data_IF_393432272496
#
_entry.id   IF_393432272496
#
_cell.length_a   1.000
_cell.length_b   1.000
_cell.length_c   1.000
_cell.angle_alpha   90.00
_cell.angle_beta   90.00
_cell.angle_gamma   90.00
#
_symmetry.space_group_name_H-M   'P 1'
#
loop_
_entity.id
_entity.type
_entity.pdbx_description
1 polymer ?
#
# COMPACT_ATOMS: atom_id res chain seq x y z
N UNK A 1 16.32 -8.76 -11.05
CA UNK A 1 16.51 -8.13 -11.67
C UNK A 1 15.74 -6.81 -12.18
N UNK A 2 16.48 -5.99 -12.34
CA UNK A 2 15.70 -4.20 -12.50
C UNK A 2 15.69 -4.01 -14.46
N UNK A 3 14.79 -3.79 -15.12
CA UNK A 3 14.63 -3.24 -16.19
C UNK A 3 15.39 -1.59 -15.99
N UNK A 4 17.02 -1.02 -17.13
CA UNK A 4 17.37 0.07 -16.59
C UNK A 4 16.30 1.07 -16.73
N UNK A 5 15.40 1.16 -17.97
CA UNK A 5 14.30 1.93 -18.50
C UNK A 5 13.10 2.00 -17.86
N UNK A 6 13.31 1.46 -17.32
CA UNK A 6 11.76 0.92 -16.59
C UNK A 6 10.93 2.48 -15.98
N UNK A 7 11.84 3.42 -16.00
CA UNK A 7 10.98 4.72 -15.11
C UNK A 7 10.61 5.36 -16.46
N UNK A 8 11.28 5.22 -17.75
CA UNK A 8 10.81 5.60 -18.80
C UNK A 8 9.45 5.14 -19.12
N UNK A 9 8.53 4.47 -19.02
CA UNK A 9 7.50 4.06 -18.57
C UNK A 9 6.60 4.43 -18.13
N UNK A 10 6.93 5.17 -17.47
CA UNK A 10 6.13 6.06 -16.27
C UNK A 10 5.12 7.07 -16.62
N UNK A 11 5.13 7.30 -18.36
CA UNK A 11 4.00 8.28 -18.94
C UNK A 11 3.19 7.32 -19.93
N UNK A 12 3.16 6.10 -19.68
CA UNK A 12 2.45 5.35 -20.37
C UNK A 12 1.59 4.52 -20.00
N UNK A 13 2.02 3.34 -19.50
CA UNK A 13 1.08 2.51 -18.51
C UNK A 13 1.76 1.73 -17.58
N UNK A 14 1.45 1.98 -16.07
CA UNK A 14 1.67 1.75 -14.93
C UNK A 14 1.14 0.10 -14.52
N UNK A 15 0.73 -0.14 -15.23
CA UNK A 15 0.09 -1.91 -15.02
C UNK A 15 1.04 -2.76 -16.40
N UNK A 16 1.11 -4.04 -15.65
CA UNK A 16 1.40 -5.08 -16.71
C UNK A 16 2.73 -5.54 -15.72
N UNK A 17 3.83 -6.92 -16.37
CA UNK A 17 4.33 -7.63 -15.63
C UNK A 17 6.19 -6.79 -15.22
N UNK A 18 6.07 -6.23 -15.74
CA UNK A 18 7.08 -5.48 -15.94
C UNK A 18 7.17 -4.56 -14.41
N UNK A 19 6.09 -4.06 -13.87
CA UNK A 19 5.74 -3.30 -12.59
C UNK A 19 6.11 -4.53 -11.67
N UNK A 20 6.13 -5.59 -11.84
CA UNK A 20 5.46 -6.82 -10.88
C UNK A 20 6.85 -6.34 -9.28
N UNK A 21 6.34 -6.63 -8.10
CA UNK A 21 7.45 -6.08 -7.41
C UNK A 21 7.75 -8.20 -6.58
N UNK A 22 8.35 -8.36 -6.07
CA UNK A 22 8.52 -9.54 -5.20
C UNK A 22 7.06 -9.52 -3.81
N UNK A 23 6.52 -10.56 -4.19
CA UNK A 23 5.21 -10.26 -3.06
C UNK A 23 5.68 -11.39 -1.60
N UNK A 24 5.71 -9.53 -0.82
CA UNK A 24 6.16 -9.81 0.55
C UNK A 24 5.32 -10.26 1.35
N UNK A 25 4.09 -10.18 1.29
CA UNK A 25 2.93 -10.33 2.17
C UNK A 25 2.50 -11.87 3.28
N UNK A 26 3.21 -12.80 2.77
CA UNK A 26 3.01 -13.86 3.25
C UNK A 26 4.29 -14.40 3.90
N UNK A 27 5.65 -13.87 3.82
CA UNK A 27 6.43 -13.69 4.59
C UNK A 27 6.31 -12.79 5.97
N UNK A 28 5.64 -11.64 5.83
CA UNK A 28 5.24 -10.70 6.62
C UNK A 28 4.47 -11.33 7.72
N UNK A 29 3.25 -12.10 7.14
CA UNK A 29 2.76 -12.90 8.09
C UNK A 29 2.93 -13.61 8.88
N UNK A 30 3.86 -15.01 8.15
CA UNK A 30 4.61 -15.98 9.25
C UNK A 30 5.38 -14.92 10.07
N UNK A 31 6.29 -13.87 10.17
CA UNK A 31 6.89 -13.28 10.71
C UNK A 31 6.27 -12.51 11.96
N UNK A 32 4.81 -11.80 11.58
CA UNK A 32 4.31 -11.56 12.59
C UNK A 32 3.59 -12.66 13.50
N UNK A 33 3.30 -13.66 12.87
CA UNK A 33 3.00 -14.97 13.38
C UNK A 33 3.84 -15.60 14.86
N UNK A 34 5.33 -15.47 13.93
CA UNK A 34 6.05 -15.64 15.16
C UNK A 34 6.69 -15.32 15.94
N UNK A 35 6.60 -13.71 16.09
CA UNK A 35 6.40 -12.95 17.20
C UNK A 35 5.58 -13.01 18.51
N UNK A 36 4.53 -12.51 17.55
CA UNK A 36 3.27 -12.32 18.48
C UNK A 36 1.90 -13.43 18.10
N UNK A 37 1.70 -14.09 17.25
CA UNK A 37 1.02 -15.19 16.71
C UNK A 37 0.57 -16.06 18.26
N UNK A 38 -1.20 -16.38 18.20
CA UNK A 38 -1.05 -17.73 19.40
C UNK A 38 -1.65 -18.66 18.83
N UNK A 39 -2.34 -18.58 17.85
CA UNK A 39 -3.27 -19.48 17.11
C UNK A 39 -2.30 -20.44 16.29
N UNK A 40 -2.10 -22.04 16.19
CA UNK A 40 -1.54 -22.47 15.16
C UNK A 40 -1.75 -21.92 13.53
N UNK A 41 -0.80 -21.72 12.83
CA UNK A 41 -0.72 -21.12 11.61
C UNK A 41 -1.52 -21.57 10.79
N UNK A 42 -1.62 -23.03 10.47
CA UNK A 42 -2.30 -23.40 9.75
C UNK A 42 -4.07 -23.10 9.43
N UNK A 43 -4.34 -23.12 11.40
CA UNK A 43 -5.95 -22.37 11.43
C UNK A 43 -6.40 -21.53 10.72
N UNK A 44 -5.25 -19.90 11.03
CA UNK A 44 -5.58 -18.80 10.10
C UNK A 44 -6.40 -18.85 8.42
N UNK A 45 -5.60 -19.88 8.52
CA UNK A 45 -5.97 -19.89 6.60
C UNK A 45 -7.36 -20.93 6.56
N UNK A 46 -7.82 -21.48 7.24
CA UNK A 46 -8.91 -22.37 6.60
C UNK A 46 -10.19 -21.52 6.67
N UNK A 47 -10.68 -20.45 7.15
CA UNK A 47 -11.65 -19.63 6.90
C UNK A 47 -11.68 -18.83 5.76
N UNK A 48 -10.55 -18.55 4.92
CA UNK A 48 -10.11 -17.94 3.30
C UNK A 48 -9.98 -19.12 2.46
N UNK A 49 -9.46 -20.13 3.01
CA UNK A 49 -9.33 -21.26 2.04
C UNK A 49 -10.96 -21.82 1.75
N UNK A 50 -11.65 -21.60 2.71
CA UNK A 50 -12.85 -22.46 2.62
C UNK A 50 -13.77 -21.43 1.86
N UNK A 51 -13.35 -20.11 1.79
CA UNK A 51 -14.37 -18.77 0.91
C UNK A 51 -13.41 -19.18 -0.58
N UNK A 52 -12.50 -19.35 -0.44
CA UNK A 52 -11.93 -19.32 -2.27
C UNK A 52 -12.36 -20.60 -2.85
N UNK A 53 -12.30 -21.88 -2.18
CA UNK A 53 -13.02 -22.87 -2.70
C UNK A 53 -14.42 -23.27 -3.11
N UNK A 54 -15.43 -22.78 -1.89
CA UNK A 54 -17.00 -22.66 -2.40
C UNK A 54 -17.51 -21.23 -3.21
N UNK A 55 -16.56 -20.03 -2.95
CA UNK A 55 -17.06 -19.31 -3.82
C UNK A 55 -17.56 -18.35 -2.70
N UNK A 56 -17.80 -17.08 -3.37
CA UNK A 56 -18.36 -15.97 -2.44
C UNK A 56 -19.04 -14.85 -3.54
N UNK A 57 -20.18 -14.06 -3.36
CA UNK A 57 -20.74 -13.17 -4.01
C UNK A 57 -19.72 -12.36 -4.30
N UNK A 58 -19.81 -11.82 -5.51
CA UNK A 58 -18.41 -11.06 -6.48
C UNK A 58 -19.69 -9.62 -5.51
N UNK A 59 -18.45 -8.50 -4.19
CA UNK A 59 -19.06 -7.50 -3.90
C UNK A 59 -18.99 -6.13 -5.17
N UNK A 60 -19.90 -5.62 -4.43
CA UNK A 60 -20.07 -4.36 -5.14
C UNK A 60 -19.04 -3.49 -5.82
N UNK A 61 -17.71 -3.14 -5.08
CA UNK A 61 -16.75 -2.22 -5.19
C UNK A 61 -16.16 -3.36 -6.56
N UNK A 62 -15.73 -4.84 -6.31
CA UNK A 62 -15.39 -5.53 -7.17
C UNK A 62 -15.96 -5.55 -8.33
N UNK A 63 -17.04 -6.09 -8.76
CA UNK A 63 -18.42 -5.83 -9.54
C UNK A 63 -18.07 -4.81 -10.43
N UNK A 64 -17.86 -3.79 -10.11
CA UNK A 64 -17.53 -2.23 -10.96
C UNK A 64 -16.35 -2.53 -11.38
N UNK A 65 -15.44 -3.16 -10.75
CA UNK A 65 -13.55 -2.95 -11.46
C UNK A 65 -13.69 -4.44 -12.68
N UNK A 66 -14.75 -4.85 -12.16
CA UNK A 66 -14.44 -6.77 -13.60
C UNK A 66 -14.78 -6.46 -14.72
N UNK A 67 -15.67 -5.26 -15.25
CA UNK A 67 -16.02 -4.89 -16.34
C UNK A 67 -14.50 -4.30 -17.08
N UNK A 68 -13.75 -3.40 -16.34
CA UNK A 68 -12.27 -2.89 -16.94
C UNK A 68 -11.46 -3.51 -17.10
N UNK A 69 -11.66 -4.73 -16.63
CA UNK A 69 -10.42 -5.72 -16.97
C UNK A 69 -10.69 -5.83 -18.86
N UNK A 70 -8.93 -5.41 -19.09
CA UNK A 70 -8.90 -4.95 -20.89
C UNK A 70 -8.96 -6.70 -21.22
N UNK A 71 -9.64 -6.69 -22.50
CA UNK A 71 -9.42 -7.81 -23.19
C UNK A 71 -8.40 -8.21 -24.39
N UNK A 72 -7.09 -8.22 -23.53
CA UNK A 72 -5.64 -8.33 -24.17
C UNK A 72 -5.01 -9.88 -23.49
N UNK A 73 -4.05 -10.40 -24.24
CA UNK A 73 -3.68 -11.74 -24.10
C UNK A 73 -3.36 -11.44 -22.77
N UNK A 74 -2.49 -10.88 -22.19
CA UNK A 74 -1.89 -11.13 -21.08
C UNK A 74 -2.80 -11.06 -19.49
N UNK A 75 -4.22 -10.52 -19.81
CA UNK A 75 -5.24 -10.33 -19.03
C UNK A 75 -5.95 -11.36 -19.33
N UNK A 76 -6.36 -12.34 -20.61
CA UNK A 76 -7.17 -13.44 -20.45
C UNK A 76 -7.37 -14.30 -19.17
N UNK A 77 -6.14 -14.70 -18.86
CA UNK A 77 -6.12 -15.60 -17.67
C UNK A 77 -7.21 -15.09 -16.60
N UNK A 78 -7.07 -13.50 -16.21
CA UNK A 78 -7.75 -12.73 -15.25
C UNK A 78 -9.00 -12.34 -15.94
N UNK A 79 -9.44 -12.20 -16.43
CA UNK A 79 -10.73 -12.29 -17.16
C UNK A 79 -11.51 -13.90 -17.04
N UNK A 80 -10.72 -14.82 -17.39
CA UNK A 80 -11.50 -15.64 -17.56
C UNK A 80 -11.55 -16.51 -15.87
N UNK A 81 -10.88 -15.53 -14.40
CA UNK A 81 -11.41 -16.24 -13.26
C UNK A 81 -12.85 -15.50 -13.51
N UNK A 82 -12.69 -14.14 -13.88
CA UNK A 82 -14.03 -13.55 -13.63
C UNK A 82 -15.14 -13.61 -14.48
N UNK A 83 -14.81 -14.98 -15.68
CA UNK A 83 -16.14 -15.53 -16.38
C UNK A 83 -16.76 -16.45 -15.93
N UNK A 84 -18.25 -16.27 -16.36
CA UNK A 84 -19.17 -17.17 -16.43
C UNK A 84 -19.02 -18.57 -17.40
N UNK A 85 -19.52 -19.60 -17.42
CA UNK A 85 -19.18 -20.52 -18.59
C UNK A 85 -19.44 -20.57 -19.63
N UNK A 86 -20.70 -19.02 -19.86
CA UNK A 86 -20.35 -18.80 -21.64
C UNK A 86 -19.30 -17.84 -21.75
N UNK A 87 -18.51 -17.35 -21.23
CA UNK A 87 -17.00 -16.42 -21.39
C UNK A 87 -18.08 -14.91 -20.94
N UNK A 88 -19.08 -14.95 -20.26
CA UNK A 88 -19.64 -13.38 -19.99
C UNK A 88 -19.00 -12.99 -18.56
N UNK A 89 -18.49 -11.65 -18.43
CA UNK A 89 -18.12 -11.26 -16.98
C UNK A 89 -18.75 -11.20 -15.91
N UNK A 90 -18.67 -12.25 -14.73
CA UNK A 90 -19.19 -11.71 -13.97
C UNK A 90 -19.40 -10.63 -13.27
N UNK A 91 -20.86 -10.49 -12.63
CA UNK A 91 -21.25 -9.19 -11.70
C UNK A 91 -21.74 -9.26 -10.73
N UNK A 92 -21.58 -8.08 -9.64
CA UNK A 92 -22.03 -8.00 -8.18
C UNK A 92 -23.03 -9.29 -8.35
N UNK A 93 -22.77 -9.95 -7.18
CA UNK A 93 -23.68 -10.86 -6.62
C UNK A 93 -23.80 -12.20 -7.18
N UNK A 94 -22.99 -12.24 -8.50
CA UNK A 94 -22.48 -13.95 -8.86
C UNK A 94 -21.53 -14.38 -8.30
N UNK A 95 -21.51 -15.29 -7.99
CA UNK A 95 -20.41 -16.19 -7.04
C UNK A 95 -18.93 -16.42 -8.45
N UNK A 96 -17.90 -15.90 -7.46
CA UNK A 96 -16.63 -16.18 -7.68
C UNK A 96 -15.90 -17.25 -7.18
N UNK A 97 -15.14 -17.84 -7.78
CA UNK A 97 -14.31 -18.79 -7.19
C UNK A 97 -12.66 -19.01 -6.99
N UNK A 98 -11.69 -19.27 -6.06
CA UNK A 98 -10.50 -18.99 -6.65
C UNK A 98 -9.59 -20.17 -6.29
N UNK A 99 -10.41 -21.22 -6.95
CA UNK A 99 -9.82 -22.60 -6.49
C UNK A 99 -8.04 -23.26 -6.30
N UNK A 100 -7.78 -22.47 -7.56
CA UNK A 100 -6.08 -22.39 -7.33
C UNK A 100 -5.99 -21.52 -6.55
N UNK A 101 -6.08 -20.45 -5.94
CA UNK A 101 -5.88 -19.65 -4.63
C UNK A 101 -5.78 -21.07 -3.33
N UNK A 102 -7.25 -21.22 -3.52
CA UNK A 102 -7.60 -22.04 -2.10
C UNK A 102 -6.45 -23.19 -2.37
N UNK A 103 -5.92 -24.11 -3.17
CA UNK A 103 -4.71 -25.03 -2.97
C UNK A 103 -3.50 -24.57 -2.74
N UNK A 104 -3.04 -23.48 -3.73
CA UNK A 104 -1.93 -22.60 -3.17
C UNK A 104 -1.71 -22.45 -1.55
N UNK A 105 -2.96 -21.75 -0.87
CA UNK A 105 -3.19 -21.07 0.35
C UNK A 105 -3.01 -22.76 1.62
N UNK A 106 -3.98 -24.00 1.01
CA UNK A 106 -3.68 -25.06 1.52
C UNK A 106 -1.79 -25.70 2.09
N UNK A 107 -1.67 -25.51 1.17
CA UNK A 107 0.22 -25.74 0.69
C UNK A 107 1.11 -24.91 1.83
N UNK A 108 0.59 -23.37 1.70
CA UNK A 108 1.22 -22.45 2.83
C UNK A 108 0.83 -22.56 4.03
N UNK A 109 -0.44 -23.13 4.28
CA UNK A 109 -1.54 -23.73 5.31
C UNK A 109 -0.33 -24.86 6.52
N UNK A 110 -0.22 -25.60 5.60
CA UNK A 110 0.62 -27.02 5.80
C UNK A 110 2.01 -26.79 6.15
N UNK A 111 2.43 -26.22 4.87
CA UNK A 111 4.18 -26.48 4.70
C UNK A 111 5.10 -24.86 5.40
N UNK A 112 4.05 -23.78 5.70
CA UNK A 112 4.77 -22.26 5.96
C UNK A 112 5.25 -21.95 4.97
N UNK A 113 5.60 -20.37 5.41
CA UNK A 113 5.31 -19.37 4.01
C UNK A 113 6.95 -19.98 2.84
N UNK A 114 7.90 -20.69 3.57
CA UNK A 114 8.70 -20.97 2.69
C UNK A 114 8.31 -21.60 1.53
N UNK A 115 7.27 -22.49 1.50
CA UNK A 115 6.64 -22.97 0.26
C UNK A 115 6.32 -21.99 -0.54
N UNK A 116 6.07 -20.82 -0.27
CA UNK A 116 5.80 -19.57 -1.63
C UNK A 116 7.01 -19.34 -2.11
N UNK A 117 7.77 -19.32 -1.45
CA UNK A 117 9.62 -18.45 -1.94
C UNK A 117 10.47 -19.27 -2.72
N UNK A 118 10.36 -20.72 -2.55
CA UNK A 118 10.98 -22.00 -3.00
C UNK A 118 10.18 -22.97 -3.32
N UNK A 119 10.77 -23.63 -4.26
CA UNK A 119 9.81 -24.93 -4.40
C UNK A 119 8.61 -24.69 -5.41
N UNK A 120 8.00 -25.70 -5.90
CA UNK A 120 6.81 -26.03 -6.30
C UNK A 120 5.79 -24.90 -7.25
N UNK A 121 5.31 -24.19 -5.86
CA UNK A 121 4.53 -22.65 -5.91
C UNK A 121 5.42 -21.74 -6.77
N UNK A 122 7.00 -21.15 -6.27
CA UNK A 122 7.64 -20.74 -6.66
C UNK A 122 7.83 -20.58 -7.72
N UNK A 123 8.43 -22.01 -8.11
CA UNK A 123 8.28 -22.26 -9.52
C UNK A 123 7.47 -21.79 -10.98
N UNK A 124 6.38 -22.31 -10.29
CA UNK A 124 5.03 -22.46 -11.16
C UNK A 124 4.55 -20.74 -11.34
N UNK A 125 4.59 -19.61 -9.82
CA UNK A 125 4.42 -18.15 -10.42
C UNK A 125 5.53 -17.42 -10.97
N UNK A 126 6.87 -17.99 -10.83
CA UNK A 126 7.73 -17.60 -11.86
C UNK A 126 7.26 -18.01 -13.53
N UNK A 127 7.35 -19.03 -13.60
CA UNK A 127 7.14 -19.31 -14.68
C UNK A 127 5.84 -18.70 -15.38
N UNK A 128 4.53 -18.60 -14.45
CA UNK A 128 3.41 -17.56 -15.10
C UNK A 128 3.86 -16.16 -15.32
N UNK A 129 4.69 -15.20 -14.70
CA UNK A 129 4.94 -13.85 -14.81
C UNK A 129 5.87 -13.88 -15.80
N UNK A 130 6.89 -14.52 -15.81
CA UNK A 130 8.06 -14.49 -17.27
C UNK A 130 7.19 -14.89 -18.33
N UNK A 131 5.94 -15.74 -18.84
CA UNK A 131 5.64 -16.14 -19.58
C UNK A 131 4.44 -14.49 -20.25
N UNK A 132 4.12 -14.01 -19.13
CA UNK A 132 3.78 -12.45 -19.08
C UNK A 132 4.59 -11.58 -19.56
N UNK A 133 5.76 -11.90 -20.00
CA UNK A 133 6.99 -11.08 -19.81
C UNK A 133 7.92 -9.86 -18.41
N UNK A 134 7.43 -10.44 -17.84
CA UNK A 134 7.92 -10.23 -16.43
C UNK A 134 9.43 -10.54 -16.14
N UNK A 135 10.34 -9.99 -15.46
CA UNK A 135 11.66 -10.56 -14.81
C UNK A 135 12.09 -11.25 -13.60
N UNK A 136 10.98 -11.34 -12.28
CA UNK A 136 11.12 -12.04 -11.84
C UNK A 136 11.62 -13.42 -12.03
N UNK A 137 13.20 -14.22 -11.46
CA UNK A 137 13.54 -14.64 -11.24
C UNK A 137 13.03 -15.88 -9.43
N UNK A 138 13.37 -17.04 -9.39
CA UNK A 138 13.19 -17.80 -8.63
C UNK A 138 14.68 -17.37 -7.23
N UNK A 139 14.95 -16.71 -8.29
CA UNK A 139 16.18 -16.12 -6.77
C UNK A 139 15.72 -14.95 -6.26
N UNK A 140 14.98 -14.19 -7.04
CA UNK A 140 14.77 -12.99 -6.38
C UNK A 140 13.34 -13.35 -5.27
N UNK A 141 12.89 -14.07 -5.43
CA UNK A 141 11.63 -14.68 -4.38
C UNK A 141 12.65 -15.66 -2.84
N UNK A 142 13.07 -16.27 -3.63
CA UNK A 142 14.50 -16.71 -2.52
C UNK A 142 15.05 -16.28 -1.37
N UNK A 143 15.82 -15.04 -2.34
CA UNK A 143 16.45 -14.20 -1.43
C UNK A 143 15.74 -13.29 -0.69
N UNK A 144 14.47 -13.03 -1.00
CA UNK A 144 13.12 -12.07 -0.30
C UNK A 144 13.15 -12.29 1.56
N UNK A 145 13.62 -11.52 1.97
CA UNK A 145 13.51 -10.84 3.53
C UNK A 145 12.53 -9.87 4.24
N UNK A 146 11.82 -10.13 5.09
CA UNK A 146 10.88 -8.94 5.66
C UNK A 146 11.53 -8.51 6.63
N UNK A 147 11.98 -6.79 7.02
CA UNK A 147 12.35 -6.55 8.03
C UNK A 147 11.83 -5.77 9.30
N UNK A 148 11.98 -6.02 9.85
CA UNK A 148 11.33 -6.01 11.60
C UNK A 148 12.61 -4.53 12.02
N UNK A 149 11.28 -3.48 12.29
CA UNK A 149 12.37 -2.25 12.68
C UNK A 149 11.16 -1.55 13.52
N UNK A 150 11.83 -0.59 14.59
CA UNK A 150 10.83 0.10 15.35
C UNK A 150 10.00 1.38 14.71
N UNK A 151 8.99 1.34 15.50
CA UNK A 151 8.41 2.37 14.49
C UNK A 151 8.86 3.73 15.07
N UNK A 152 8.63 4.68 14.05
CA UNK A 152 9.20 6.02 14.35
C UNK A 152 8.02 6.58 15.59
N UNK A 153 8.09 7.61 16.23
CA UNK A 153 7.34 8.25 16.94
C UNK A 153 7.69 9.57 17.35
N UNK A 154 6.55 10.27 16.72
CA UNK A 154 5.83 11.83 16.50
C UNK A 154 5.27 12.46 17.55
N UNK A 155 5.57 13.43 18.13
CA UNK A 155 4.12 14.18 19.28
C UNK A 155 3.54 14.82 18.35
N UNK A 156 2.13 14.82 18.39
CA UNK A 156 1.03 15.13 17.78
C UNK A 156 0.34 15.40 19.08
N UNK A 157 0.11 17.16 19.48
CA UNK A 157 -0.68 17.74 20.45
C UNK A 157 -0.77 16.71 21.69
N UNK A 158 -1.32 15.98 22.39
CA UNK A 158 -1.00 15.47 23.84
C UNK A 158 -0.86 14.08 23.07
N UNK A 159 -0.82 13.64 22.01
CA UNK A 159 -0.69 11.67 21.37
C UNK A 159 0.80 11.67 20.73
N UNK A 160 1.39 10.78 21.18
CA UNK A 160 2.44 10.08 20.51
C UNK A 160 2.14 9.32 19.54
N UNK A 161 2.44 9.59 18.29
CA UNK A 161 1.63 8.97 16.82
C UNK A 161 3.43 8.14 16.54
N UNK A 162 2.73 6.64 16.26
CA UNK A 162 3.37 5.58 16.03
C UNK A 162 3.43 5.13 14.77
N UNK A 163 4.02 5.24 14.00
CA UNK A 163 4.53 4.96 12.35
C UNK A 163 5.52 4.26 11.86
N UNK A 164 5.13 3.37 10.84
CA UNK A 164 6.51 2.48 10.42
C UNK A 164 7.44 3.94 10.02
N UNK A 165 9.08 3.66 9.82
CA UNK A 165 10.12 4.13 9.19
C UNK A 165 9.45 3.99 7.32
N UNK A 166 10.47 5.33 6.80
CA UNK A 166 10.10 4.31 4.91
C UNK A 166 10.51 3.10 4.68
N UNK A 167 10.09 2.84 3.80
CA UNK A 167 10.02 3.54 2.78
C UNK A 167 8.22 3.81 2.71
N UNK A 168 7.89 4.06 3.99
CA UNK A 168 6.48 4.04 4.38
C UNK A 168 5.80 5.75 4.63
N UNK A 169 4.67 6.70 3.63
CA UNK A 169 4.27 7.70 4.40
C UNK A 169 4.16 8.00 5.12
N UNK A 170 4.18 8.22 6.59
CA UNK A 170 3.50 8.29 7.85
C UNK A 170 4.17 9.61 8.22
N UNK A 171 5.71 10.00 8.15
CA UNK A 171 5.99 10.78 8.35
C UNK A 171 5.53 12.38 7.64
N UNK A 172 4.67 11.84 6.17
CA UNK A 172 4.10 12.95 6.21
C UNK A 172 3.11 13.51 6.41
N UNK A 173 2.22 12.28 7.27
CA UNK A 173 1.10 12.43 7.39
C UNK A 173 0.92 13.38 9.21
N UNK A 174 2.35 13.00 9.52
CA UNK A 174 2.82 13.53 10.43
C UNK A 174 3.13 15.14 10.38
N UNK A 175 3.37 15.81 9.82
CA UNK A 175 3.84 17.14 8.78
C UNK A 175 2.37 17.87 8.89
N UNK A 176 1.16 17.13 8.06
CA UNK A 176 0.27 17.90 7.72
C UNK A 176 -0.11 17.80 9.13
N UNK A 177 -0.64 17.28 10.02
CA UNK A 177 -0.97 17.00 11.39
C UNK A 177 -0.15 18.13 12.31
N UNK A 178 0.95 17.90 12.52
CA UNK A 178 1.70 19.38 13.19
C UNK A 178 1.54 20.84 12.59
N UNK A 179 1.41 21.01 11.10
CA UNK A 179 1.24 22.05 10.79
C UNK A 179 -0.09 22.55 11.37
N UNK A 180 -1.03 21.84 10.92
CA UNK A 180 -2.43 21.72 11.77
C UNK A 180 -2.62 22.36 13.11
N UNK A 181 -2.15 21.36 14.04
CA UNK A 181 -1.83 21.78 15.42
C UNK A 181 -1.09 23.19 15.87
N UNK A 182 -0.31 23.80 15.05
CA UNK A 182 0.47 25.15 15.12
C UNK A 182 -0.67 26.49 14.80
N UNK A 183 -2.21 25.75 14.25
CA UNK A 183 -2.78 26.85 13.68
C UNK A 183 -3.80 27.21 15.05
N UNK A 184 -3.88 26.02 16.15
CA UNK A 184 -4.10 26.30 17.88
C UNK A 184 -5.80 26.29 17.37
N UNK A 185 -6.32 25.43 16.76
CA UNK A 185 -7.69 25.86 16.95
C UNK A 185 -8.32 25.38 18.40
N UNK A 186 -9.10 26.22 18.96
CA UNK A 186 -9.89 26.41 20.14
C UNK A 186 -11.08 25.87 19.95
N UNK A 187 -11.85 25.29 18.98
CA UNK A 187 -12.89 24.82 18.69
C UNK A 187 -12.84 24.27 17.02
N UNK A 188 -14.13 23.56 16.72
CA UNK A 188 -14.13 22.99 15.52
C UNK A 188 -14.99 24.83 14.64
N UNK A 189 -14.70 24.72 13.90
CA UNK A 189 -15.34 26.05 12.71
C UNK A 189 -16.96 26.07 12.98
N UNK A 190 -17.35 27.11 13.11
CA UNK A 190 -18.65 27.43 13.00
C UNK A 190 -19.42 28.14 11.71
N UNK A 191 -18.45 29.39 11.76
CA UNK A 191 -18.98 29.97 10.40
C UNK A 191 -18.94 29.45 9.21
N UNK A 192 -19.07 29.92 8.05
CA UNK A 192 -18.53 29.58 6.49
C UNK A 192 -17.34 29.93 6.31
N UNK A 193 -16.67 31.26 6.66
CA UNK A 193 -15.46 31.60 6.64
C UNK A 193 -14.39 30.78 7.76
N UNK A 194 -14.92 30.48 8.67
CA UNK A 194 -14.40 29.92 9.53
C UNK A 194 -14.16 28.31 8.92
N UNK A 195 -15.08 27.80 8.53
CA UNK A 195 -14.78 26.42 7.54
C UNK A 195 -13.78 26.59 6.22
N UNK A 196 -14.28 27.73 5.62
CA UNK A 196 -13.37 28.31 4.52
C UNK A 196 -11.76 27.91 4.70
N UNK A 197 -11.50 29.16 5.95
CA UNK A 197 -10.39 29.42 6.26
C UNK A 197 -9.27 27.81 6.60
N UNK A 198 -10.45 26.99 7.55
CA UNK A 198 -10.22 25.47 7.61
C UNK A 198 -9.56 24.69 6.52
N UNK A 199 -10.92 24.46 5.94
CA UNK A 199 -10.55 23.96 4.68
C UNK A 199 -9.04 24.19 3.89
N UNK A 200 -8.89 25.48 3.55
CA UNK A 200 -8.00 26.39 2.89
C UNK A 200 -6.39 25.79 3.58
N UNK A 201 -6.42 25.78 4.76
CA UNK A 201 -5.21 25.56 5.65
C UNK A 201 -4.63 23.67 5.09
N UNK A 202 -5.88 23.39 5.39
CA UNK A 202 -5.65 21.85 5.34
C UNK A 202 -5.32 21.64 3.98
N UNK A 203 -5.60 21.96 2.77
CA UNK A 203 -5.66 21.90 1.18
C UNK A 203 -4.22 22.20 1.10
N UNK A 204 -3.98 23.37 1.92
CA UNK A 204 -2.27 23.97 1.31
C UNK A 204 -1.68 23.06 2.13
N UNK A 205 -1.34 22.68 3.51
CA UNK A 205 -0.72 21.22 3.98
C UNK A 205 -0.30 20.49 2.96
N UNK A 206 -1.79 19.74 2.54
CA UNK A 206 -1.82 18.60 1.46
C UNK A 206 -0.50 19.12 0.56
N UNK A 207 -0.73 19.79 0.07
CA UNK A 207 -0.27 20.45 -1.33
C UNK A 207 1.87 20.24 -1.18
N UNK A 208 1.91 20.95 -0.06
CA UNK A 208 3.25 20.55 0.80
C UNK A 208 3.41 19.60 1.15
N UNK A 209 3.09 18.88 1.79
CA UNK A 209 3.40 17.29 1.83
C UNK A 209 3.27 16.26 0.92
N UNK A 210 2.57 16.57 -0.40
CA UNK A 210 3.02 15.82 -1.65
C UNK A 210 3.90 16.19 -2.47
N UNK A 211 4.31 17.59 -2.26
CA UNK A 211 5.89 17.87 -2.52
C UNK A 211 6.90 17.22 -2.17
N UNK A 212 7.14 16.47 -0.48
CA UNK A 212 7.67 16.24 -0.11
C UNK A 212 7.83 14.65 -0.17
N UNK A 213 6.97 14.22 -1.11
CA UNK A 213 6.92 12.57 -1.33
C UNK A 213 8.09 11.87 -1.77
N UNK A 214 9.13 12.67 -2.72
CA UNK A 214 10.24 12.30 -3.52
C UNK A 214 11.17 11.83 -2.53
N UNK A 215 10.68 12.24 -0.62
CA UNK A 215 11.55 11.92 0.27
C UNK A 215 11.36 10.68 1.12
N UNK A 216 9.95 10.15 0.45
CA UNK A 216 10.15 8.50 0.92
C UNK A 216 10.94 7.62 -0.18
N UNK A 217 12.21 7.06 0.81
CA UNK A 217 13.09 6.38 0.23
C UNK A 217 13.28 4.92 1.15
N UNK A 218 13.73 3.99 0.28
CA UNK A 218 14.21 2.75 1.33
C UNK A 218 15.81 3.46 1.96
N UNK A 219 15.85 3.33 3.48
CA UNK A 219 16.73 3.19 4.20
C UNK A 219 17.81 2.85 4.18
N UNK A 220 17.78 1.45 3.43
CA UNK A 220 19.22 0.63 3.12
C UNK A 220 19.79 1.47 2.25
N UNK A 221 19.28 1.78 0.81
CA UNK A 221 19.86 2.82 -0.15
C UNK A 221 20.02 4.21 -0.15
N UNK A 222 19.42 4.96 0.85
CA UNK A 222 19.35 6.42 1.14
C UNK A 222 18.96 6.86 2.41
N UNK A 223 19.63 7.97 2.70
CA UNK A 223 19.65 8.34 3.92
C UNK A 223 18.52 8.90 4.41
N UNK A 224 18.42 8.65 5.73
CA UNK A 224 16.48 8.93 6.15
C UNK A 224 17.04 10.37 6.57
N UNK A 225 17.49 11.14 6.62
CA UNK A 225 17.77 12.20 7.22
C UNK A 225 16.75 13.21 7.44
N UNK A 226 16.52 13.73 6.03
CA UNK A 226 15.74 14.56 5.36
C UNK A 226 14.17 13.93 5.88
N UNK A 227 13.89 12.79 5.89
CA UNK A 227 12.80 12.14 6.41
C UNK A 227 12.41 12.41 8.26
N UNK A 228 13.50 12.28 8.69
CA UNK A 228 13.80 12.73 10.09
C UNK A 228 13.19 14.38 10.39
N UNK A 229 13.92 14.65 9.40
CA UNK A 229 14.11 16.59 9.66
C UNK A 229 12.67 16.92 9.60
N UNK A 230 11.71 15.74 8.73
CA UNK A 230 10.29 16.44 8.12
C UNK A 230 9.30 16.46 9.12
N UNK A 231 9.95 15.55 10.30
CA UNK A 231 9.18 15.18 11.56
C UNK A 231 9.13 16.43 12.46
N UNK A 232 10.80 17.33 12.45
CA UNK A 232 10.56 17.99 13.75
C UNK A 232 9.58 18.96 13.83
N UNK A 233 9.38 19.74 14.62
CA UNK A 233 8.61 21.08 15.19
C UNK A 233 8.76 22.65 14.37
N UNK A 234 9.92 22.36 14.09
CA UNK A 234 10.72 23.52 13.43
C UNK A 234 10.56 23.79 11.96
N UNK A 235 10.53 22.48 11.23
CA UNK A 235 10.37 21.88 9.76
C UNK A 235 8.79 22.09 9.88
N UNK A 236 7.47 21.54 10.44
CA UNK A 236 6.38 21.98 10.85
C UNK A 236 6.14 23.34 10.80
N UNK A 237 6.86 24.15 11.51
CA UNK A 237 6.58 25.56 11.75
C UNK A 237 7.30 26.89 10.63
N UNK A 238 7.84 26.31 9.72
CA UNK A 238 8.80 26.82 8.73
C UNK A 238 7.75 26.43 7.34
N UNK A 239 7.62 25.66 7.58
CA UNK A 239 6.30 25.35 6.43
C UNK A 239 4.70 25.66 6.46
N UNK A 240 4.29 25.86 7.86
CA UNK A 240 3.10 26.54 8.39
C UNK A 240 3.41 28.35 8.09
N UNK A 241 4.40 28.78 7.89
CA UNK A 241 4.70 30.38 7.91
C UNK A 241 4.80 30.03 6.31
N UNK A 242 4.61 29.42 5.48
CA UNK A 242 4.47 29.63 4.12
C UNK A 242 2.89 29.62 3.68
N UNK A 243 2.14 29.55 4.41
CA UNK A 243 0.72 29.25 4.02
C UNK A 243 -0.01 30.77 4.25
N UNK A 244 -0.39 31.29 3.12
CA UNK A 244 -0.72 32.33 2.83
C UNK A 244 -2.91 31.93 3.34
N UNK A 245 -3.34 32.68 3.85
CA UNK A 245 -4.74 32.58 4.26
C UNK A 245 -6.02 32.98 3.41
N UNK A 246 -5.45 33.32 2.26
CA UNK A 246 -6.00 34.03 1.27
C UNK A 246 -6.23 33.83 0.04
N UNK A 247 -4.92 32.69 -0.13
CA UNK A 247 -4.75 32.36 -1.85
C UNK A 247 -4.03 31.06 -1.58
N UNK A 248 -4.00 30.35 -2.61
CA UNK A 248 -2.82 29.08 -3.31
C UNK A 248 -1.92 29.92 -4.14
N UNK A 249 -0.37 28.87 -4.15
CA UNK A 249 0.45 29.62 -4.96
C UNK A 249 0.57 28.37 -6.93
N UNK A 250 1.20 28.70 -7.57
CA UNK A 250 1.36 27.55 -8.19
C UNK A 250 2.13 26.32 -7.76
N UNK A 251 2.12 25.10 -8.48
CA UNK A 251 2.54 23.66 -8.48
C UNK A 251 4.00 23.74 -8.24
N UNK A 252 4.86 24.17 -8.74
CA UNK A 252 6.04 25.05 -8.50
C UNK A 252 6.51 25.50 -7.61
N UNK A 253 5.96 25.87 -6.56
CA UNK A 253 5.81 26.86 -5.05
C UNK A 253 5.83 25.43 -3.95
N UNK A 254 5.11 24.27 -4.58
CA UNK A 254 5.40 23.20 -3.38
C UNK A 254 5.91 21.59 -3.83
N UNK A 255 6.81 22.15 -4.95
CA UNK A 255 7.58 21.53 -5.35
C UNK A 255 6.61 20.08 -5.76
N UNK A 256 5.21 20.19 -6.36
CA UNK A 256 4.36 19.15 -6.48
C UNK A 256 4.71 18.91 -8.22
N UNK A 257 4.88 17.72 -8.28
CA UNK A 257 4.17 17.17 -10.55
C UNK A 257 2.90 16.12 -10.30
N UNK A 258 2.62 16.33 -11.71
CA UNK A 258 1.14 15.75 -11.68
C UNK A 258 1.48 14.43 -11.92
N UNK A 259 1.72 13.47 -11.30
CA UNK A 259 1.44 11.88 -11.49
C UNK A 259 -0.02 11.18 -11.66
N UNK A 260 -0.49 10.20 -11.97
CA UNK A 260 -2.00 9.20 -12.33
C UNK A 260 -1.49 8.84 -10.67
N UNK A 261 -3.00 9.24 -10.32
CA UNK A 261 -3.15 8.45 -8.67
C UNK A 261 -3.56 7.18 -8.82
N UNK A 262 -3.19 6.62 -8.09
CA UNK A 262 -3.59 4.78 -7.76
C UNK A 262 -4.73 4.95 -6.86
N UNK A 263 -5.77 3.88 -7.36
CA UNK A 263 -6.81 3.59 -6.46
C UNK A 263 -6.37 2.20 -6.39
N UNK A 264 -6.43 1.82 -5.11
CA UNK A 264 -6.38 0.26 -4.38
C UNK A 264 -5.85 0.90 -2.81
N UNK A 265 -5.33 -0.61 -2.51
CA UNK A 265 -5.34 -0.75 -0.97
C UNK A 265 -6.29 -1.17 -0.09
N UNK A 266 -6.36 -1.73 0.96
CA UNK A 266 -6.62 -2.28 2.47
C UNK A 266 -6.53 -1.82 3.18
N UNK A 267 -6.98 -1.09 4.20
CA UNK A 267 -6.78 -1.46 5.72
C UNK A 267 -7.61 -1.69 6.57
N UNK A 268 -6.92 -2.66 7.65
CA UNK A 268 -7.41 -3.38 8.94
C UNK A 268 -6.80 -2.62 10.13
N UNK A 269 -7.85 -2.28 11.18
CA UNK A 269 -7.59 -1.96 12.62
C UNK A 269 -8.03 -2.71 13.62
N UNK A 270 -7.50 -3.69 14.66
CA UNK A 270 -7.41 -4.20 15.03
C UNK A 270 -7.22 -4.19 16.92
N UNK A 271 -7.50 -3.77 17.86
CA UNK A 271 -7.66 -3.75 19.24
C UNK A 271 -8.49 -4.52 20.02
N UNK A 272 -7.40 -5.48 20.08
CA UNK A 272 -8.12 -7.11 21.21
C UNK A 272 -8.06 -6.54 22.96
N UNK A 273 -9.17 -7.49 23.41
CA UNK A 273 -9.18 -7.37 24.71
C UNK A 273 -8.07 -7.04 25.81
N UNK A 274 -6.62 -8.10 25.05
CA UNK A 274 -5.61 -7.99 26.00
C UNK A 274 -4.67 -6.58 26.12
N UNK A 275 -4.90 -5.62 25.23
CA UNK A 275 -4.38 -4.51 24.61
C UNK A 275 -3.61 -4.62 23.66
N UNK A 276 -3.88 -5.75 22.68
CA UNK A 276 -2.88 -5.79 21.61
C UNK A 276 -3.45 -4.89 20.59
N UNK A 277 -2.28 -3.97 20.34
CA UNK A 277 -3.33 -3.03 19.06
C UNK A 277 -2.32 -3.45 17.56
N UNK A 278 -3.04 -3.20 16.82
CA UNK A 278 -2.41 -3.74 15.36
C UNK A 278 -3.29 -2.99 14.50
N UNK A 279 -2.49 -2.10 13.36
CA UNK A 279 -2.88 -1.36 12.34
C UNK A 279 -2.14 -1.88 11.15
N UNK A 280 -2.95 -2.07 10.11
CA UNK A 280 -2.02 -2.99 9.01
C UNK A 280 -2.80 -2.53 7.45
N UNK A 281 -2.52 -2.03 6.46
CA UNK A 281 -1.90 -1.44 5.64
C UNK A 281 -1.72 -2.39 4.62
N UNK A 282 -2.33 -2.75 3.58
CA UNK A 282 -1.96 -4.15 2.74
C UNK A 282 -2.64 -3.68 1.31
N UNK A 283 -1.31 -4.14 0.14
CA UNK A 283 -1.91 -3.60 -0.99
C UNK A 283 -1.34 -4.63 -2.42
N UNK A 284 -2.01 -4.59 -3.35
CA UNK A 284 -1.28 -5.25 -4.56
C UNK A 284 -0.50 -3.89 -5.77
N UNK A 285 -1.11 -2.14 -4.84
CA UNK A 285 -0.60 -1.33 -5.55
C UNK A 285 -2.27 -0.90 -6.38
N UNK A 286 -2.75 -1.20 -7.63
CA UNK A 286 -4.34 -0.28 -8.45
C UNK A 286 -4.91 -1.76 -8.06
N UNK A 287 -5.81 -2.07 -8.94
CA UNK A 287 -6.84 -2.60 -8.72
C UNK A 287 -6.65 -3.72 -9.45
N UNK A 288 -6.94 -4.75 -8.99
CA UNK A 288 -5.80 -6.08 -9.88
C UNK A 288 -4.64 -5.76 -10.11
N UNK A 289 -4.00 -4.77 -9.55
CA UNK A 289 -2.38 -4.59 -9.24
C UNK A 289 -1.58 -4.84 -10.66
N UNK A 290 -0.87 -5.44 -11.55
CA UNK A 290 0.19 -5.45 -12.53
C UNK A 290 -1.27 -5.92 -13.73
N UNK A 291 -2.48 -6.72 -13.22
CA UNK A 291 -3.48 -7.25 -14.32
C UNK A 291 -3.28 -8.92 -14.49
N UNK A 292 -1.96 -8.97 -14.12
CA UNK A 292 -1.66 -10.59 -14.07
C UNK A 292 -1.81 -11.85 -13.04
N UNK A 293 -2.61 -12.45 -13.96
CA UNK A 293 -2.91 -13.90 -12.92
C UNK A 293 -2.45 -14.69 -13.28
N UNK A 294 -1.52 -15.16 -12.07
CA UNK A 294 -1.01 -16.95 -12.10
C UNK A 294 -2.27 -17.91 -12.39
N UNK A 295 -2.19 -18.41 -13.35
CA UNK A 295 -3.31 -19.45 -13.50
C UNK A 295 -3.11 -20.23 -12.70
N UNK A 296 -1.67 -20.92 -12.37
CA UNK A 296 -0.76 -22.27 -11.88
C UNK A 296 -1.15 -21.86 -10.25
N UNK A 297 -1.30 -20.74 -9.71
CA UNK A 297 -1.18 -20.92 -8.52
C UNK A 297 -2.65 -20.04 -7.86
N UNK A 298 -3.35 -19.20 -8.59
CA UNK A 298 -4.21 -18.63 -8.40
C UNK A 298 -4.05 -16.78 -7.99
N UNK A 299 -2.69 -16.40 -7.45
CA UNK A 299 -2.11 -15.22 -7.37
C UNK A 299 -2.69 -14.18 -8.48
N UNK A 300 -3.47 -13.30 -7.75
CA UNK A 300 -3.31 -11.55 -8.75
C UNK A 300 -2.04 -10.93 -8.35
N UNK A 301 -0.77 -10.69 -9.13
CA UNK A 301 0.63 -10.29 -8.98
C UNK A 301 0.14 -8.30 -8.85
N UNK A 302 0.93 -7.72 -7.82
CA UNK A 302 1.37 -6.56 -7.43
C UNK A 302 1.92 -5.38 -8.85
N UNK A 303 1.62 -4.71 -9.19
CA UNK A 303 2.30 -3.85 -9.71
C UNK A 303 3.21 -2.32 -9.12
N UNK A 304 3.26 -2.97 -7.74
CA UNK A 304 4.38 -1.94 -6.38
C UNK A 304 5.54 -1.15 -6.97
N UNK A 305 6.38 -1.86 -7.71
CA UNK A 305 7.17 -0.97 -8.94
C UNK A 305 6.79 0.30 -9.20
N UNK A 306 5.68 0.65 -9.69
CA UNK A 306 5.14 1.65 -10.28
C UNK A 306 4.87 3.11 -9.26
N UNK A 307 5.41 2.40 -8.38
CA UNK A 307 5.72 3.73 -6.99
C UNK A 307 6.93 4.68 -7.33
N UNK A 308 7.63 3.70 -7.82
CA UNK A 308 9.10 5.06 -8.54
C UNK A 308 8.15 6.28 -9.27
N UNK A 309 7.87 5.59 -10.16
CA UNK A 309 7.21 6.45 -11.21
C UNK A 309 6.96 8.32 -10.05
N UNK A 310 7.50 9.31 -10.60
CA UNK A 310 7.50 10.66 -10.12
C UNK A 310 7.78 10.93 -8.50
N UNK A 311 8.33 9.57 -8.08
CA UNK A 311 9.01 9.82 -6.68
C UNK A 311 10.87 9.15 -6.40
N UNK A 312 11.15 8.71 -7.80
CA UNK A 312 12.82 8.63 -7.86
C UNK A 312 13.05 8.66 -9.41
N UNK A 313 14.32 9.30 -9.43
CA UNK A 313 14.84 9.61 -10.88
C UNK A 313 15.41 7.81 -11.36
N UNK A 314 15.85 6.94 -10.72
CA UNK A 314 16.35 5.94 -10.52
C UNK A 314 16.36 4.97 -9.49
N UNK A 315 16.90 3.84 -8.92
CA UNK A 315 16.22 2.60 -8.38
C UNK A 315 16.88 1.91 -8.49
N UNK A 316 17.35 0.71 -7.69
CA UNK A 316 19.02 -0.33 -7.85
C UNK A 316 17.31 -1.55 -7.04
N UNK A 317 18.21 -2.40 -7.80
CA UNK A 317 17.84 -4.28 -7.70
C UNK A 317 17.60 -4.27 -5.98
N UNK A 318 16.52 -5.26 -5.62
CA UNK A 318 16.25 -5.11 -3.98
C UNK A 318 15.78 -3.70 -3.32
N UNK A 319 16.08 -2.52 -3.98
CA UNK A 319 15.06 -1.22 -3.35
C UNK A 319 13.55 -1.20 -3.10
N UNK A 320 13.43 -0.93 -2.21
CA UNK A 320 11.72 -0.85 -2.02
C UNK A 320 11.05 0.20 -2.69
N UNK A 321 9.63 0.25 -3.36
CA UNK A 321 9.11 1.35 -3.61
C UNK A 321 8.99 2.26 -2.89
N UNK A 322 8.47 3.64 -2.51
CA UNK A 322 8.14 4.63 -1.54
C UNK A 322 6.85 4.54 -1.51
N UNK A 323 6.03 4.02 -1.00
CA UNK A 323 5.33 4.09 -0.62
C UNK A 323 4.42 5.22 0.05
N UNK A 324 2.95 5.61 -0.17
CA UNK A 324 1.72 6.80 0.55
C UNK A 324 0.77 5.68 1.87
N UNK A 325 1.25 4.19 2.42
CA UNK A 325 0.57 3.91 3.52
C UNK A 325 1.11 4.27 4.45
N UNK A 326 0.07 4.89 5.57
CA UNK A 326 0.64 5.33 6.72
C UNK A 326 -0.33 4.11 7.63
N UNK A 327 -0.13 3.42 8.01
CA UNK A 327 -1.02 2.88 9.22
C UNK A 327 -0.28 2.94 10.45
N UNK A 328 -1.14 3.76 11.12
CA UNK A 328 -0.52 4.68 12.48
C UNK A 328 -1.75 3.89 14.14
N UNK A 329 -0.31 4.50 15.08
CA UNK A 329 -1.39 3.94 16.35
C UNK A 329 -1.13 5.51 17.23
N UNK A 330 -2.15 6.27 17.64
CA UNK A 330 -1.68 6.96 18.08
C UNK A 330 -1.99 6.88 19.57
N UNK A 331 -1.77 7.40 20.81
CA UNK A 331 -1.97 6.40 22.11
C UNK A 331 -1.36 7.85 23.25
N UNK A 332 -1.71 8.46 24.06
CA UNK A 332 -1.88 9.26 25.05
C UNK A 332 -1.80 8.47 26.16
N UNK A 333 -1.86 9.55 27.46
CA UNK A 333 -2.13 8.52 29.24
C UNK A 333 -3.33 7.73 28.90
N UNK A 334 -4.72 7.85 28.48
CA UNK A 334 -5.71 7.76 28.62
C UNK A 334 -6.51 6.88 27.04
N UNK A 335 -5.87 7.05 26.04
CA UNK A 335 -6.71 6.74 24.80
C UNK A 335 -5.77 6.28 23.96
N UNK A 336 -6.07 4.90 23.15
CA UNK A 336 -5.15 4.38 21.88
C UNK A 336 -6.73 4.59 20.72
N UNK A 337 -6.24 5.15 19.58
CA UNK A 337 -6.37 5.13 18.28
C UNK A 337 -5.50 4.52 17.48
N UNK A 338 -6.20 3.37 16.64
CA UNK A 338 -5.52 2.67 15.03
C UNK A 338 -6.42 3.33 14.04
N UNK A 339 -5.43 3.86 13.00
CA UNK A 339 -6.21 4.62 12.47
C UNK A 339 -5.27 3.82 11.18
N UNK A 340 -5.51 4.02 9.69
CA UNK A 340 -5.25 3.84 8.88
C UNK A 340 -6.08 4.04 7.20
N UNK A 341 -5.67 4.15 5.98
CA UNK A 341 -6.47 4.34 4.86
C UNK A 341 -6.12 3.73 3.51
N UNK A 342 -7.49 2.97 2.77
CA UNK A 342 -7.42 3.29 1.21
C UNK A 342 -7.19 4.18 0.47
N UNK A 343 -6.42 4.06 -0.75
CA UNK A 343 -7.20 4.99 -1.53
C UNK A 343 -5.27 5.44 -2.02
N UNK A 344 -3.90 4.54 -2.50
CA UNK A 344 -2.90 4.88 -3.25
C UNK A 344 -2.31 5.97 -2.30
N UNK A 345 -2.25 7.13 -3.18
CA UNK A 345 -1.40 8.27 -2.94
C UNK A 345 -2.62 9.46 -1.96
N UNK A 346 -3.53 8.90 -1.88
CA UNK A 346 -5.02 9.56 -0.97
C UNK A 346 -4.27 9.69 0.47
N UNK A 347 -3.96 8.34 1.13
CA UNK A 347 -3.67 7.76 2.28
C UNK A 347 -3.46 8.77 3.38
N UNK A 348 -2.09 9.54 3.23
CA UNK A 348 -1.98 10.91 3.85
C UNK A 348 -3.00 12.22 3.52
N UNK A 349 -3.50 11.99 2.72
CA UNK A 349 -4.40 13.37 3.15
C UNK A 349 -6.05 12.87 3.47
N UNK A 350 -6.38 11.65 3.23
CA UNK A 350 -7.68 11.19 3.56
C UNK A 350 -7.52 10.84 5.07
N UNK A 351 -6.70 10.68 5.84
CA UNK A 351 -6.18 10.43 7.01
C UNK A 351 -6.13 11.91 8.22
#
# INVERSE_FOLDING_TARGET
>A
QVEPDLLTSCSKQLIGSKWIGVPGEIRGYEKAHKLYGKLPWADLFQPTIELARKGFPVPPVQGEYISYIPDENMTQPLRKLYSDENGNLLKTGEIVKFEKLANTLEIIAKNGADSFYSGKIAEDLIRDVQEAGGKLTLEDLASYNVTVTDAWIVPIGEYQMYTPPPPAGGFLLSLILNIMTGFQMKSPPRSDDEKTLFYHRYIEAFKFANGLKSHIRDPHFFSDKMAKEIMNSDFSSRIRSLISSDRTHDPQYYNTSSYLDSLGTTHVSVLAEDGSAVSVTSTINHIFGSRIYSSSTGIILNNELADFCGRANSFSPGEQPPSSMAPVVLKSQSKILLIGASGGSMITTGL
#
